data_IF_341380565372
#
_entry.id   IF_341380565372
#
_cell.length_a   1.000
_cell.length_b   1.000
_cell.length_c   1.000
_cell.angle_alpha   90.00
_cell.angle_beta   90.00
_cell.angle_gamma   90.00
#
_symmetry.space_group_name_H-M   'P 1'
#
loop_
_entity.id
_entity.type
_entity.pdbx_description
1 polymer ?
#
# COMPACT_ATOMS: atom_id res chain seq x y z
N UNK A 1 100.33 8.51 9.13
CA UNK A 1 99.71 7.86 7.80
C UNK A 1 98.77 6.71 7.79
N UNK A 2 97.63 7.18 7.70
CA UNK A 2 97.03 6.35 7.17
C UNK A 2 95.07 6.94 6.86
N UNK A 3 94.77 7.50 5.93
CA UNK A 3 93.73 8.41 5.51
C UNK A 3 92.18 7.26 5.66
N UNK A 4 91.35 7.69 6.31
CA UNK A 4 90.30 6.77 6.29
C UNK A 4 89.09 7.78 5.46
N UNK A 5 88.60 7.54 5.02
CA UNK A 5 87.52 7.72 4.13
C UNK A 5 86.08 7.39 4.39
N UNK A 6 85.44 8.85 5.06
CA UNK A 6 84.08 8.73 5.31
C UNK A 6 83.03 8.98 4.55
N UNK A 7 82.17 7.92 4.16
CA UNK A 7 81.22 7.64 3.27
C UNK A 7 79.62 8.35 4.02
N UNK A 8 79.22 9.32 3.22
CA UNK A 8 78.16 9.73 3.63
C UNK A 8 77.10 8.92 3.32
N UNK A 9 76.26 8.07 3.50
CA UNK A 9 74.88 7.67 2.50
C UNK A 9 73.59 8.18 2.90
N UNK A 10 73.15 9.12 2.31
CA UNK A 10 71.96 9.86 2.63
C UNK A 10 71.00 8.92 1.64
N UNK A 11 70.23 8.49 2.71
CA UNK A 11 69.00 7.78 3.13
C UNK A 11 68.21 9.28 2.67
N UNK A 12 67.54 8.86 1.27
CA UNK A 12 66.11 9.76 0.78
C UNK A 12 65.04 8.68 1.06
N UNK A 13 64.08 9.22 2.02
CA UNK A 13 63.18 8.77 2.42
C UNK A 13 61.62 9.51 1.47
N UNK A 14 61.33 8.46 0.88
CA UNK A 14 60.17 8.90 -0.04
C UNK A 14 59.15 8.58 0.58
N UNK A 15 58.45 9.79 1.28
CA UNK A 15 57.49 9.85 2.21
C UNK A 15 56.25 9.99 1.31
N UNK A 16 55.50 8.48 0.64
CA UNK A 16 54.82 8.17 -0.48
C UNK A 16 52.86 8.78 0.37
N UNK A 17 52.88 10.28 0.26
CA UNK A 17 51.94 10.66 0.04
C UNK A 17 50.67 9.67 -0.23
N UNK A 18 50.11 8.54 -0.01
CA UNK A 18 49.00 8.27 0.05
C UNK A 18 47.92 8.92 0.27
N UNK A 19 47.47 9.89 -1.08
CA UNK A 19 46.62 10.15 -1.18
C UNK A 19 45.00 9.16 -1.17
N UNK A 20 44.36 9.31 -0.15
CA UNK A 20 43.45 8.84 -0.24
C UNK A 20 42.45 9.75 -0.80
N UNK A 21 42.08 9.27 -1.80
CA UNK A 21 41.06 10.00 -2.59
C UNK A 21 39.75 9.10 -2.35
N UNK A 22 38.78 9.86 -1.82
CA UNK A 22 37.91 9.00 -1.13
C UNK A 22 37.03 9.48 -2.62
N UNK A 23 36.61 8.59 -2.98
CA UNK A 23 35.37 8.19 -4.39
C UNK A 23 34.53 8.25 -3.39
N UNK A 24 33.63 9.16 -3.40
CA UNK A 24 31.87 9.22 -3.32
C UNK A 24 31.66 8.08 -3.78
N UNK A 25 31.37 7.10 -2.99
CA UNK A 25 30.99 5.48 -3.68
C UNK A 25 29.78 6.13 -4.04
N UNK A 26 29.18 6.11 -5.67
CA UNK A 26 27.93 6.35 -5.78
C UNK A 26 26.66 5.41 -4.65
N UNK A 27 26.11 5.88 -4.77
CA UNK A 27 24.98 5.13 -4.00
C UNK A 27 23.37 5.24 -4.66
N UNK A 28 22.56 3.99 -4.23
CA UNK A 28 21.34 3.87 -4.97
C UNK A 28 20.88 4.72 -4.24
N UNK A 29 19.42 5.75 -4.53
CA UNK A 29 18.89 6.63 -3.52
C UNK A 29 17.11 5.99 -3.78
N UNK A 30 16.86 5.93 -2.63
CA UNK A 30 15.24 5.24 -2.37
C UNK A 30 14.67 6.62 -2.08
N UNK A 31 13.60 7.15 -2.71
CA UNK A 31 13.22 8.15 -2.09
C UNK A 31 11.40 7.20 -1.24
N UNK A 32 11.43 8.30 0.06
CA UNK A 32 10.55 7.71 0.83
C UNK A 32 9.27 8.87 0.88
N UNK A 33 8.13 8.67 0.47
CA UNK A 33 6.90 10.05 0.19
C UNK A 33 5.75 9.35 1.31
N UNK A 34 5.93 9.58 2.77
CA UNK A 34 4.86 9.50 3.74
C UNK A 34 4.73 10.92 3.89
N UNK A 35 3.59 10.67 4.63
CA UNK A 35 2.35 11.85 5.14
C UNK A 35 3.06 11.15 6.85
N UNK A 36 4.37 11.91 7.84
CA UNK A 36 4.66 11.86 9.21
C UNK A 36 4.09 12.37 9.97
N UNK A 37 3.60 13.89 9.43
CA UNK A 37 2.10 14.69 10.33
C UNK A 37 0.68 14.90 9.61
N UNK A 38 0.02 15.26 10.19
CA UNK A 38 -1.51 15.79 9.73
C UNK A 38 -2.06 14.26 9.63
N UNK A 39 -3.40 14.54 9.08
CA UNK A 39 -4.54 13.41 9.15
C UNK A 39 -4.33 11.51 9.16
N UNK A 40 -3.41 11.47 7.95
CA UNK A 40 -2.97 10.32 7.48
C UNK A 40 -1.36 9.64 8.64
N UNK A 41 -0.76 10.58 9.39
CA UNK A 41 0.54 10.28 9.78
C UNK A 41 0.47 8.82 11.28
N UNK A 42 -0.78 8.43 11.22
CA UNK A 42 -0.91 7.21 12.06
C UNK A 42 -1.00 6.09 10.96
N UNK A 43 -1.61 6.20 9.50
CA UNK A 43 -1.10 5.09 9.14
C UNK A 43 0.42 5.02 8.15
N UNK A 44 0.74 6.15 7.79
CA UNK A 44 1.64 6.34 7.02
C UNK A 44 3.52 6.43 7.48
N UNK A 45 3.06 6.99 9.08
CA UNK A 45 4.90 6.89 9.72
C UNK A 45 5.17 5.43 9.75
N UNK A 46 4.77 4.05 9.99
CA UNK A 46 4.88 2.96 10.71
C UNK A 46 5.70 2.55 8.54
N UNK A 47 5.32 2.88 7.60
CA UNK A 47 5.16 3.27 5.83
C UNK A 47 6.68 3.45 5.89
N UNK A 48 7.29 4.71 5.99
CA UNK A 48 8.05 4.72 6.16
C UNK A 48 9.51 4.41 7.42
N UNK A 49 9.13 3.48 8.28
CA UNK A 49 9.82 3.02 8.93
C UNK A 49 10.02 1.45 8.57
N UNK A 50 8.80 0.88 7.51
CA UNK A 50 9.40 -0.40 6.96
C UNK A 50 10.32 0.08 6.13
N UNK A 51 10.21 0.68 4.93
CA UNK A 51 10.91 1.64 3.72
C UNK A 51 12.80 1.20 4.24
N UNK A 52 13.02 1.85 5.87
CA UNK A 52 13.96 2.13 5.83
C UNK A 52 14.64 0.78 6.48
N UNK A 53 14.07 0.10 7.45
CA UNK A 53 13.84 -1.27 8.04
C UNK A 53 14.44 -2.02 7.10
N UNK A 54 13.73 -2.31 5.52
CA UNK A 54 14.26 -2.76 4.35
C UNK A 54 15.69 -2.33 3.56
N UNK A 55 15.41 -1.02 3.75
CA UNK A 55 17.70 -0.38 3.15
C UNK A 55 18.11 -0.84 4.05
N UNK A 56 17.84 -1.11 5.13
CA UNK A 56 19.15 -1.46 6.56
C UNK A 56 19.48 -2.92 6.42
N UNK A 57 18.59 -3.51 6.10
CA UNK A 57 18.43 -4.95 6.17
C UNK A 57 19.46 -5.25 4.40
N UNK A 58 18.95 -4.56 3.32
CA UNK A 58 19.65 -4.84 2.29
C UNK A 58 21.29 -4.28 2.21
N UNK A 59 21.52 -3.48 2.77
CA UNK A 59 22.76 -2.99 3.24
C UNK A 59 23.53 -3.18 4.15
N UNK A 60 22.69 -4.34 4.80
CA UNK A 60 23.47 -5.29 5.80
C UNK A 60 24.30 -6.65 4.75
N UNK A 61 23.48 -6.86 4.37
CA UNK A 61 23.80 -7.69 2.94
C UNK A 61 24.88 -7.48 1.55
N UNK A 62 25.14 -6.24 2.12
CA UNK A 62 26.24 -5.88 1.36
C UNK A 62 26.04 -4.72 -0.20
N UNK A 63 24.28 -4.06 0.17
CA UNK A 63 24.12 -3.07 -0.53
C UNK A 63 23.26 -3.89 -1.63
N UNK A 64 23.12 -3.03 -3.32
CA UNK A 64 22.24 -3.37 -4.63
C UNK A 64 23.34 -2.89 -5.65
N UNK A 65 23.47 -4.05 -6.41
CA UNK A 65 24.75 -3.67 -7.09
C UNK A 65 26.01 -3.57 -6.57
N UNK A 66 26.37 -4.12 -5.96
CA UNK A 66 27.67 -3.83 -4.95
C UNK A 66 27.53 -1.60 -4.28
N UNK A 67 26.60 -1.48 -4.70
CA UNK A 67 26.41 0.10 -3.88
C UNK A 67 25.56 0.23 -2.85
N UNK A 68 25.93 1.19 -1.60
CA UNK A 68 25.19 0.87 -0.72
C UNK A 68 23.75 2.01 -1.04
N UNK A 69 22.60 1.66 -0.01
CA UNK A 69 21.42 2.35 -0.66
C UNK A 69 20.80 3.47 0.53
N UNK A 70 20.43 5.08 -0.04
CA UNK A 70 20.72 5.71 0.82
C UNK A 70 19.23 6.29 0.47
N UNK A 71 18.39 6.34 1.96
CA UNK A 71 17.16 6.84 2.11
C UNK A 71 17.01 8.38 1.85
N UNK A 72 16.12 8.83 1.03
CA UNK A 72 15.70 10.16 1.17
C UNK A 72 13.95 10.47 1.47
N UNK A 73 14.12 10.61 3.02
CA UNK A 73 12.36 10.48 3.61
C UNK A 73 12.04 12.03 3.35
N UNK A 74 10.73 12.02 3.04
CA UNK A 74 10.56 13.70 2.81
C UNK A 74 8.80 13.41 3.35
N UNK A 75 8.59 14.74 4.25
CA UNK A 75 6.83 14.55 4.65
C UNK A 75 6.27 16.00 4.08
N UNK A 76 5.35 15.17 3.12
CA UNK A 76 4.18 15.51 2.59
C UNK A 76 3.14 16.32 3.32
N UNK A 77 2.66 15.91 4.82
CA UNK A 77 2.25 17.00 5.86
C UNK A 77 0.53 16.40 5.41
N UNK A 78 0.31 15.70 4.76
CA UNK A 78 -1.07 15.21 4.36
C UNK A 78 -1.65 16.26 3.85
N UNK A 79 -1.04 17.07 3.06
CA UNK A 79 -1.54 17.78 1.99
C UNK A 79 -1.02 17.60 0.41
N UNK A 80 -2.50 17.16 -0.20
CA UNK A 80 -1.93 16.61 -1.70
C UNK A 80 -1.27 17.20 -2.64
N UNK A 81 -1.41 18.83 -2.74
CA UNK A 81 -0.33 19.35 -3.51
C UNK A 81 1.21 19.16 -3.12
N UNK A 82 1.39 19.45 -1.58
CA UNK A 82 2.58 18.96 -1.49
C UNK A 82 3.34 17.46 -1.76
N UNK A 83 2.50 16.62 -2.06
CA UNK A 83 2.93 15.54 -2.59
C UNK A 83 3.39 15.64 -3.46
N UNK A 84 2.96 16.19 -5.01
CA UNK A 84 3.38 16.61 -6.13
C UNK A 84 4.42 17.39 -5.91
N UNK A 85 4.48 18.55 -5.28
CA UNK A 85 6.18 19.26 -4.99
C UNK A 85 7.38 18.08 -4.37
N UNK A 86 6.90 17.70 -3.33
CA UNK A 86 8.12 16.71 -2.64
C UNK A 86 8.39 15.44 -3.48
N UNK A 87 7.55 14.45 -4.64
CA UNK A 87 7.95 14.02 -5.18
C UNK A 87 8.69 14.70 -6.66
N UNK A 88 8.37 15.58 -7.37
CA UNK A 88 9.06 16.34 -8.14
C UNK A 88 10.80 16.69 -7.39
N UNK A 89 10.26 16.88 -6.20
CA UNK A 89 11.64 17.34 -5.20
C UNK A 89 12.63 16.15 -5.22
N UNK A 90 11.93 14.64 -4.84
CA UNK A 90 13.22 13.24 -5.13
C UNK A 90 13.34 12.97 -6.03
N UNK A 91 12.89 13.08 -7.33
CA UNK A 91 13.46 12.96 -8.69
C UNK A 91 14.24 13.88 -9.45
N UNK A 92 13.63 15.35 -9.57
CA UNK A 92 14.65 16.23 -10.31
C UNK A 92 15.37 16.58 -9.26
N UNK A 93 15.53 17.05 -7.90
CA UNK A 93 16.72 17.20 -7.49
C UNK A 93 17.45 16.64 -6.77
N UNK A 94 16.74 15.57 -6.28
CA UNK A 94 17.29 14.04 -5.50
C UNK A 94 17.75 13.15 -5.90
N UNK A 95 17.17 13.03 -7.13
CA UNK A 95 17.55 12.03 -8.45
C UNK A 95 17.64 10.63 -7.75
N UNK A 96 16.31 10.28 -7.14
CA UNK A 96 16.20 9.13 -6.37
C UNK A 96 15.94 8.10 -7.82
N UNK A 97 16.35 6.49 -7.15
CA UNK A 97 16.16 5.61 -8.40
C UNK A 97 14.78 5.18 -8.26
N UNK A 98 14.23 5.21 -7.11
CA UNK A 98 12.55 4.66 -7.10
C UNK A 98 12.07 5.67 -6.04
N UNK A 99 10.73 5.70 -5.63
CA UNK A 99 10.08 6.17 -4.76
C UNK A 99 9.08 4.76 -3.89
N UNK A 100 9.24 5.06 -2.97
CA UNK A 100 8.17 3.93 -2.01
C UNK A 100 6.79 5.28 -1.70
N UNK A 101 6.28 4.99 -1.56
CA UNK A 101 4.71 6.54 -1.09
C UNK A 101 3.22 6.36 -1.28
N UNK A 102 3.05 7.57 -0.89
CA UNK A 102 1.76 7.52 -0.69
C UNK A 102 0.91 6.63 0.33
N UNK A 103 -0.34 7.18 0.54
CA UNK A 103 -1.11 6.40 1.14
C UNK A 103 -2.96 6.30 0.35
N UNK A 104 -3.16 7.87 0.35
CA UNK A 104 -4.40 8.16 -0.35
C UNK A 104 -4.45 7.72 -1.63
N UNK A 105 -5.38 7.90 -2.45
CA UNK A 105 -5.50 7.71 -3.78
C UNK A 105 -5.61 9.25 -4.47
N UNK A 106 -6.01 10.43 -3.70
CA UNK A 106 -5.66 11.58 -4.09
C UNK A 106 -3.73 12.36 -4.04
N UNK A 107 -3.56 11.18 -2.98
CA UNK A 107 -1.80 12.24 -2.97
C UNK A 107 -1.18 11.50 -3.98
N UNK A 108 -1.63 9.86 -4.48
CA UNK A 108 -0.68 9.08 -5.83
C UNK A 108 -1.15 9.93 -7.28
N UNK A 109 -2.29 10.43 -7.12
CA UNK A 109 -2.68 11.20 -8.38
C UNK A 109 -2.39 12.40 -8.38
N UNK A 110 -2.23 12.72 -7.49
CA UNK A 110 -1.30 14.10 -7.70
C UNK A 110 0.29 14.12 -7.53
N UNK A 111 1.11 12.73 -7.35
CA UNK A 111 2.51 12.84 -7.92
C UNK A 111 2.38 11.77 -9.00
N UNK A 112 1.56 11.04 -9.42
CA UNK A 112 1.20 10.94 -10.64
C UNK A 112 1.82 11.65 -12.15
N UNK A 113 1.47 12.72 -12.62
CA UNK A 113 1.77 13.48 -13.69
C UNK A 113 3.34 13.86 -13.51
N UNK A 114 4.12 13.56 -12.43
CA UNK A 114 5.37 14.34 -12.04
C UNK A 114 6.48 12.96 -12.25
N UNK A 115 5.55 12.10 -11.90
CA UNK A 115 6.28 10.27 -12.11
C UNK A 115 6.51 10.70 -13.74
N UNK A 116 5.07 10.64 -14.45
CA UNK A 116 4.98 10.17 -16.15
C UNK A 116 5.94 11.52 -16.55
N UNK A 117 6.02 12.58 -15.88
CA UNK A 117 7.08 13.22 -16.88
C UNK A 117 8.15 13.48 -16.83
N UNK A 118 8.56 12.84 -15.20
CA UNK A 118 10.39 12.68 -15.57
C UNK A 118 10.85 11.09 -15.11
N UNK A 119 9.53 10.16 -16.34
CA UNK A 119 10.15 9.01 -16.17
C UNK A 119 10.49 8.35 -14.56
N UNK A 120 9.38 8.86 -14.08
CA UNK A 120 10.04 8.33 -12.37
C UNK A 120 9.60 6.98 -11.71
N UNK A 121 10.06 6.06 -10.90
CA UNK A 121 9.16 4.74 -10.16
C UNK A 121 8.57 4.83 -9.39
N UNK A 122 7.57 4.64 -9.00
CA UNK A 122 6.69 4.42 -7.75
C UNK A 122 6.35 3.13 -7.08
N UNK A 123 6.16 2.73 -6.00
CA UNK A 123 5.72 1.61 -5.51
C UNK A 123 4.72 2.46 -4.64
N UNK A 124 3.33 1.45 -4.85
CA UNK A 124 2.03 2.19 -4.04
C UNK A 124 1.65 1.35 -3.51
N UNK A 125 1.88 1.06 -2.46
CA UNK A 125 1.23 -0.23 -1.35
C UNK A 125 0.34 -0.46 -0.73
N UNK A 126 -0.75 0.46 -0.75
CA UNK A 126 -1.96 0.40 -0.57
C UNK A 126 -3.06 0.22 -1.32
N UNK A 127 -4.29 -0.30 -0.67
CA UNK A 127 -5.65 -0.56 -1.46
C UNK A 127 -6.31 1.02 -2.05
N UNK A 128 -6.51 0.40 -3.48
CA UNK A 128 -7.20 1.53 -4.29
C UNK A 128 -8.64 1.00 -5.37
N UNK A 129 -9.16 2.44 -5.91
CA UNK A 129 -10.25 1.92 -6.26
C UNK A 129 -10.10 1.69 -7.69
N UNK A 130 -9.16 1.03 -8.17
CA UNK A 130 -8.59 0.93 -9.84
C UNK A 130 -8.76 1.91 -10.62
N UNK A 131 -9.70 1.74 -11.97
CA UNK A 131 -9.49 2.75 -12.31
C UNK A 131 -8.55 3.69 -12.84
N UNK A 132 -7.56 3.32 -12.69
CA UNK A 132 -6.05 3.66 -13.35
C UNK A 132 -4.70 2.52 -13.54
N UNK A 133 -4.14 2.80 -14.76
CA UNK A 133 -2.69 2.28 -14.97
C UNK A 133 -1.69 3.02 -15.61
N UNK A 134 -1.00 3.27 -14.81
CA UNK A 134 0.60 3.74 -15.21
C UNK A 134 1.70 2.69 -15.52
N UNK A 135 2.62 3.06 -16.69
CA UNK A 135 4.00 2.36 -16.41
C UNK A 135 4.72 2.65 -15.35
N UNK A 136 4.81 3.20 -14.73
CA UNK A 136 5.33 4.36 -13.65
C UNK A 136 5.02 3.68 -12.22
N UNK A 137 4.14 3.47 -12.07
CA UNK A 137 3.50 2.53 -10.72
C UNK A 137 3.60 1.06 -10.77
N UNK A 138 3.84 0.44 -9.91
CA UNK A 138 3.45 -0.62 -9.39
C UNK A 138 2.71 -0.76 -8.34
N UNK A 139 1.94 -1.50 -8.14
CA UNK A 139 0.44 -1.47 -7.29
C UNK A 139 0.40 -2.50 -6.23
N UNK A 140 1.05 -2.07 -5.18
CA UNK A 140 1.48 -3.28 -4.74
C UNK A 140 0.69 -3.71 -3.63
N UNK A 141 -0.57 -2.89 -2.78
CA UNK A 141 -1.70 -3.10 -2.01
C UNK A 141 -2.93 -3.76 -3.36
N UNK A 142 -3.81 -3.95 -2.46
CA UNK A 142 -5.42 -4.61 -2.94
C UNK A 142 -5.95 -3.55 -4.60
N UNK A 143 -6.08 -3.81 -5.39
CA UNK A 143 -7.26 -3.56 -6.36
C UNK A 143 -8.70 -4.06 -6.12
N UNK A 144 -9.82 -3.68 -6.38
CA UNK A 144 -10.88 -3.67 -5.70
C UNK A 144 -11.64 -5.38 -5.88
N UNK A 145 -11.32 -6.21 -6.50
CA UNK A 145 -11.39 -6.93 -6.82
C UNK A 145 -10.64 -8.20 -5.89
N UNK A 146 -9.03 -7.34 -5.48
CA UNK A 146 -8.50 -8.22 -4.32
C UNK A 146 -8.95 -7.42 -2.79
N UNK A 147 -9.79 -7.07 -3.01
CA UNK A 147 -10.65 -6.64 -1.18
C UNK A 147 -12.12 -6.23 -1.34
N UNK A 148 -12.58 -5.14 -2.18
CA UNK A 148 -14.17 -4.32 -2.20
C UNK A 148 -15.22 -5.91 -2.31
N UNK A 149 -14.46 -6.42 -4.13
CA UNK A 149 -15.99 -7.30 -3.97
C UNK A 149 -15.72 -8.41 -3.20
N UNK A 150 -14.66 -9.38 -2.72
CA UNK A 150 -14.91 -10.47 -1.92
C UNK A 150 -15.27 -10.07 -0.88
N UNK A 151 -15.37 -9.23 -0.40
CA UNK A 151 -15.63 -8.66 0.92
C UNK A 151 -17.26 -8.80 0.90
N UNK A 152 -17.88 -7.98 0.14
CA UNK A 152 -19.37 -7.99 0.03
C UNK A 152 -19.64 -9.23 -0.93
N UNK A 153 -18.93 -10.26 -1.22
CA UNK A 153 -19.63 -11.33 -1.14
C UNK A 153 -19.57 -12.41 0.10
N UNK A 154 -18.45 -12.29 1.00
CA UNK A 154 -18.63 -12.39 2.17
C UNK A 154 -19.77 -12.22 2.93
N UNK A 155 -20.07 -10.57 3.09
CA UNK A 155 -20.89 -10.33 3.45
C UNK A 155 -22.41 -10.65 2.83
N UNK A 156 -22.93 -10.66 1.57
CA UNK A 156 -23.57 -11.09 0.82
C UNK A 156 -24.08 -13.07 1.33
N UNK A 157 -22.97 -13.79 1.13
CA UNK A 157 -23.41 -15.20 1.28
C UNK A 157 -23.19 -16.17 2.54
N UNK A 158 -22.28 -15.74 3.52
CA UNK A 158 -21.64 -16.05 4.78
C UNK A 158 -22.34 -15.07 6.05
N UNK A 159 -22.73 -13.45 5.92
CA UNK A 159 -23.15 -12.94 7.07
C UNK A 159 -24.80 -13.04 6.83
N UNK A 160 -25.25 -12.94 5.04
CA UNK A 160 -26.64 -12.91 4.97
C UNK A 160 -26.63 -11.46 4.60
N UNK A 161 -26.30 -10.80 4.65
CA UNK A 161 -26.83 -8.84 4.26
C UNK A 161 -27.76 -9.21 3.11
N UNK A 162 -28.57 -7.93 3.36
CA UNK A 162 -29.73 -7.91 2.48
C UNK A 162 -29.44 -6.58 2.47
N UNK A 163 -29.51 -5.74 3.74
CA UNK A 163 -28.72 -3.96 3.33
C UNK A 163 -27.03 -3.70 3.42
N UNK A 164 -27.28 -2.57 2.54
CA UNK A 164 -26.13 -2.17 2.62
C UNK A 164 -25.86 -0.61 2.78
N UNK A 165 -24.71 0.00 3.59
CA UNK A 165 -24.45 0.93 3.89
C UNK A 165 -23.01 1.42 3.44
N UNK A 166 -22.49 2.15 2.54
CA UNK A 166 -21.79 2.17 1.97
C UNK A 166 -21.01 3.76 2.44
N UNK A 167 -20.40 3.61 3.34
CA UNK A 167 -19.92 5.09 4.34
C UNK A 167 -18.02 5.11 4.04
N UNK A 168 -18.00 6.38 3.63
CA UNK A 168 -16.10 7.06 2.89
C UNK A 168 -16.48 8.13 3.47
N UNK A 169 -14.62 8.56 4.19
CA UNK A 169 -14.43 9.55 3.39
C UNK A 169 -14.03 9.94 1.93
N UNK A 170 -14.98 11.67 1.95
CA UNK A 170 -15.23 12.31 0.61
C UNK A 170 -14.02 12.78 -0.40
N UNK A 171 -13.55 11.33 -1.02
CA UNK A 171 -12.41 12.12 -2.09
C UNK A 171 -12.51 10.70 -3.19
N UNK A 172 -11.96 10.28 -4.01
CA UNK A 172 -11.84 9.97 -4.95
C UNK A 172 -11.80 8.26 -4.53
N UNK A 173 -10.72 7.46 -3.97
CA UNK A 173 -10.87 6.16 -3.62
C UNK A 173 -12.65 6.03 -2.92
N UNK A 174 -13.04 6.36 -2.16
CA UNK A 174 -14.49 5.75 -1.46
C UNK A 174 -15.32 6.13 -2.71
N UNK A 175 -15.23 7.43 -3.26
CA UNK A 175 -16.41 7.65 -4.39
C UNK A 175 -16.27 6.42 -5.55
N UNK A 176 -15.11 6.25 -6.11
CA UNK A 176 -15.00 5.47 -7.04
C UNK A 176 -14.97 3.99 -6.40
N UNK A 177 -14.80 3.54 -5.12
CA UNK A 177 -15.14 2.35 -4.48
C UNK A 177 -16.42 2.10 -4.25
N UNK A 178 -17.60 3.00 -3.87
CA UNK A 178 -18.33 2.90 -3.80
C UNK A 178 -18.94 2.64 -4.55
N UNK A 179 -18.71 3.27 -5.93
CA UNK A 179 -19.70 3.00 -6.81
C UNK A 179 -19.82 2.12 -7.90
N UNK A 180 -18.08 1.07 -7.51
CA UNK A 180 -18.08 -0.19 -7.84
C UNK A 180 -19.15 -1.05 -7.15
N UNK A 181 -18.89 -0.66 -5.85
CA UNK A 181 -19.75 -1.63 -5.25
C UNK A 181 -21.28 -1.63 -5.11
N UNK A 182 -22.17 -0.25 -5.28
CA UNK A 182 -23.17 -0.43 -5.74
C UNK A 182 -23.58 -0.64 -6.93
N UNK A 183 -22.73 -0.99 -8.26
CA UNK A 183 -22.98 -1.44 -9.12
C UNK A 183 -23.12 -2.77 -9.29
N UNK A 184 -22.09 -3.17 -8.49
CA UNK A 184 -22.07 -5.23 -8.17
C UNK A 184 -23.30 -5.24 -7.36
N UNK A 185 -24.06 -4.27 -6.13
CA UNK A 185 -24.81 -4.75 -5.27
C UNK A 185 -26.21 -4.43 -6.48
N UNK A 186 -26.20 -3.77 -7.14
CA UNK A 186 -27.55 -3.65 -8.01
C UNK A 186 -27.48 -4.98 -9.14
N UNK A 187 -26.21 -5.49 -9.34
CA UNK A 187 -26.24 -6.75 -10.46
C UNK A 187 -26.55 -7.70 -9.97
N UNK A 188 -26.62 -7.95 -8.44
CA UNK A 188 -26.88 -8.96 -8.28
C UNK A 188 -28.37 -9.00 -7.56
N UNK A 189 -29.12 -8.01 -7.69
CA UNK A 189 -30.06 -8.24 -7.25
C UNK A 189 -30.88 -7.37 -5.57
N UNK A 190 -29.91 -6.52 -5.49
CA UNK A 190 -30.14 -5.78 -4.54
C UNK A 190 -30.67 -4.91 -4.53
N UNK A 191 -32.05 -4.26 -4.12
CA UNK A 191 -32.49 -3.17 -4.67
C UNK A 191 -32.07 -1.62 -4.31
N UNK A 192 -32.17 -0.31 -4.72
CA UNK A 192 -31.66 0.63 -4.68
C UNK A 192 -31.87 1.78 -3.52
N UNK A 193 -33.33 1.00 -2.78
CA UNK A 193 -33.81 1.27 -1.35
C UNK A 193 -33.54 0.51 -0.41
N UNK A 194 -32.36 -0.69 -0.77
CA UNK A 194 -31.54 -1.33 0.66
C UNK A 194 -29.80 -0.76 0.35
N UNK A 195 -30.02 -0.19 -0.44
CA UNK A 195 -28.42 0.64 -0.28
C UNK A 195 -28.69 2.41 0.31
N UNK A 196 -27.41 2.47 1.26
CA UNK A 196 -27.65 4.04 1.90
C UNK A 196 -25.73 4.18 1.81
N UNK A 197 -25.63 5.79 0.78
CA UNK A 197 -24.25 5.95 0.78
C UNK A 197 -24.16 6.78 1.63
N UNK A 198 -22.47 7.41 2.38
CA UNK A 198 -23.05 8.30 2.87
C UNK A 198 -21.05 8.49 3.05
N UNK A 199 -21.15 10.16 2.70
CA UNK A 199 -18.88 10.52 2.82
C UNK A 199 -18.97 11.79 3.82
N UNK A 200 -17.84 11.65 4.42
CA UNK A 200 -17.41 12.99 5.47
C UNK A 200 -16.19 13.37 4.85
N UNK A 201 -15.77 14.54 5.25
CA UNK A 201 -14.49 15.37 5.41
C UNK A 201 -13.30 14.14 5.92
N UNK A 202 -12.15 14.47 5.35
CA UNK A 202 -11.10 13.89 6.26
C UNK A 202 -11.08 14.21 7.70
N UNK A 203 -10.41 13.57 8.24
CA UNK A 203 -10.66 14.05 10.30
C UNK A 203 -11.92 14.35 10.69
N UNK A 204 -13.13 14.12 10.05
CA UNK A 204 -14.56 13.99 10.83
C UNK A 204 -14.93 13.39 11.93
N UNK A 205 -15.26 14.22 12.78
CA UNK A 205 -15.16 13.34 14.37
C UNK A 205 -16.79 13.63 14.82
N UNK A 206 -17.53 14.43 14.36
CA UNK A 206 -18.93 14.26 14.96
C UNK A 206 -19.94 13.23 14.17
N UNK A 207 -20.10 12.56 14.41
CA UNK A 207 -19.89 10.66 13.68
C UNK A 207 -21.97 10.47 14.50
N UNK A 208 -21.97 11.35 15.36
CA UNK A 208 -24.10 11.25 16.32
C UNK A 208 -24.79 10.93 15.04
N UNK A 209 -24.91 11.76 14.21
CA UNK A 209 -25.94 11.60 13.81
C UNK A 209 -25.94 10.83 12.66
N UNK A 210 -25.03 10.35 11.61
CA UNK A 210 -24.31 9.08 10.64
C UNK A 210 -25.01 8.28 11.26
N UNK A 211 -24.35 7.67 12.84
CA UNK A 211 -24.52 6.52 13.35
C UNK A 211 -25.74 6.38 13.69
N UNK A 212 -26.52 7.28 13.77
CA UNK A 212 -28.11 7.27 14.11
C UNK A 212 -28.88 6.77 13.19
N UNK A 213 -28.23 7.52 11.62
CA UNK A 213 -29.24 7.21 10.46
C UNK A 213 -28.67 5.67 10.62
N UNK A 214 -27.35 5.17 10.41
CA UNK A 214 -27.28 3.29 10.58
C UNK A 214 -27.76 2.70 11.31
N UNK A 215 -28.04 2.57 12.58
CA UNK A 215 -29.22 2.31 13.43
C UNK A 215 -30.23 2.43 12.93
N UNK A 216 -31.22 3.63 12.25
CA UNK A 216 -31.93 3.45 11.89
C UNK A 216 -32.38 2.92 10.31
N UNK A 217 -31.36 2.86 9.45
CA UNK A 217 -31.49 2.11 8.19
C UNK A 217 -31.53 0.33 8.87
N UNK A 218 -30.39 0.12 9.75
CA UNK A 218 -30.48 -1.45 10.11
C UNK A 218 -31.96 -1.65 10.66
N UNK A 219 -32.72 -1.31 11.64
CA UNK A 219 -33.64 -1.13 12.21
C UNK A 219 -34.80 -1.81 11.20
N UNK A 220 -34.75 -2.12 10.29
CA UNK A 220 -35.78 -2.18 9.51
C UNK A 220 -36.12 -4.10 9.18
N UNK A 221 -35.15 -4.62 10.07
CA UNK A 221 -35.94 -5.92 9.96
C UNK A 221 -34.96 -7.17 8.48
N UNK A 222 -34.34 -6.49 7.94
CA UNK A 222 -33.02 -7.15 6.94
C UNK A 222 -31.81 -6.81 7.66
N UNK A 223 -31.32 -8.22 7.89
CA UNK A 223 -29.62 -7.91 8.06
C UNK A 223 -28.83 -7.42 7.13
N UNK A 224 -28.44 -6.39 8.03
CA UNK A 224 -27.55 -5.04 7.09
C UNK A 224 -26.21 -4.93 8.01
N UNK A 225 -25.58 -4.80 6.87
CA UNK A 225 -24.00 -4.59 7.29
C UNK A 225 -23.49 -3.00 6.84
N UNK A 226 -22.16 -2.79 7.08
CA UNK A 226 -21.97 -1.01 7.18
C UNK A 226 -20.65 -1.39 6.29
N UNK A 227 -20.36 -1.30 4.73
CA UNK A 227 -19.01 -1.19 4.39
C UNK A 227 -18.16 0.25 4.51
N UNK A 228 -17.10 0.14 5.21
CA UNK A 228 -16.26 1.38 5.58
C UNK A 228 -15.27 1.13 4.61
N UNK A 229 -15.16 2.60 3.98
CA UNK A 229 -14.13 2.79 3.42
C UNK A 229 -13.93 4.38 4.00
N UNK A 230 -14.16 4.60 5.17
CA UNK A 230 -13.21 5.78 6.30
C UNK A 230 -11.80 6.06 6.00
N UNK A 231 -10.76 6.70 6.42
CA UNK A 231 -9.59 6.73 6.03
C UNK A 231 -8.75 7.30 7.34
N UNK A 232 -7.84 7.51 8.08
CA UNK A 232 -7.21 8.01 8.77
C UNK A 232 -8.03 8.20 9.75
N UNK A 233 -7.31 9.03 10.82
CA UNK A 233 -7.95 9.55 12.34
C UNK A 233 -9.48 9.67 12.71
N UNK A 234 -10.35 9.60 11.78
CA UNK A 234 -11.57 9.72 11.00
C UNK A 234 -12.02 8.93 11.76
N UNK A 235 -11.51 7.08 12.09
CA UNK A 235 -12.05 5.92 12.24
C UNK A 235 -12.20 5.74 13.65
N UNK A 236 -10.99 6.54 14.97
CA UNK A 236 -11.46 6.75 16.08
C UNK A 236 -12.55 6.82 16.45
N UNK A 237 -13.07 8.25 16.63
CA UNK A 237 -14.56 8.59 16.78
C UNK A 237 -15.58 7.59 15.81
N UNK A 238 -15.40 7.33 14.57
CA UNK A 238 -16.49 6.88 14.37
C UNK A 238 -16.84 5.20 15.29
N UNK A 239 -15.97 4.50 15.25
CA UNK A 239 -15.98 2.94 16.23
C UNK A 239 -16.78 3.39 17.27
N UNK A 240 -15.86 4.42 18.48
CA UNK A 240 -16.35 4.71 19.70
C UNK A 240 -17.96 4.98 19.57
N UNK A 241 -18.72 5.89 18.59
CA UNK A 241 -19.50 6.63 18.51
C UNK A 241 -20.84 5.38 18.07
N UNK A 242 -19.84 4.11 17.33
CA UNK A 242 -20.78 2.76 17.21
C UNK A 242 -20.89 2.23 18.78
N UNK A 243 -20.29 2.52 19.38
CA UNK A 243 -19.81 1.34 20.59
C UNK A 243 -20.74 2.47 21.69
N UNK A 244 -20.84 3.95 21.62
CA UNK A 244 -21.63 4.77 22.52
C UNK A 244 -22.71 4.61 21.79
N UNK A 245 -23.78 3.93 20.97
CA UNK A 245 -25.42 4.29 20.67
C UNK A 245 -25.46 2.58 20.38
N UNK A 246 -24.36 1.99 20.87
CA UNK A 246 -25.24 0.40 21.28
C UNK A 246 -25.07 -0.15 19.80
N UNK A 247 -24.51 -0.19 19.09
CA UNK A 247 -24.24 -0.73 17.69
C UNK A 247 -23.28 -2.11 17.71
N UNK A 248 -23.28 -3.13 17.83
CA UNK A 248 -22.73 -4.52 18.02
C UNK A 248 -22.40 -4.81 16.59
N UNK A 249 -21.28 -5.93 16.29
CA UNK A 249 -20.88 -6.57 14.93
C UNK A 249 -22.36 -7.78 14.68
N UNK A 250 -22.92 -7.89 15.96
CA UNK A 250 -23.88 -8.98 15.70
C UNK A 250 -25.14 -8.38 15.06
N UNK A 251 -25.49 -7.09 15.17
CA UNK A 251 -26.26 -5.84 14.63
C UNK A 251 -26.07 -5.82 13.61
N UNK A 252 -25.45 -4.92 13.70
CA UNK A 252 -24.86 -4.11 12.16
C UNK A 252 -22.95 -4.31 12.11
N UNK A 253 -22.58 -5.72 11.46
CA UNK A 253 -21.63 -5.71 11.46
C UNK A 253 -20.74 -4.61 10.50
N UNK A 254 -20.06 -4.44 10.44
CA UNK A 254 -18.53 -3.19 9.98
C UNK A 254 -17.86 -4.04 9.38
N UNK A 255 -17.73 -3.58 7.89
CA UNK A 255 -16.44 -4.23 6.96
C UNK A 255 -15.62 -3.11 6.80
N UNK A 256 -14.34 -2.92 7.42
CA UNK A 256 -13.20 -1.91 6.90
C UNK A 256 -12.37 -2.28 6.08
N UNK A 257 -11.99 -1.29 5.10
CA UNK A 257 -10.72 -1.52 4.12
C UNK A 257 -9.68 -0.58 4.35
N UNK A 258 -9.65 0.53 5.53
CA UNK A 258 -8.47 1.13 5.97
C UNK A 258 -8.41 0.70 7.61
N UNK A 259 -8.50 0.23 7.99
CA UNK A 259 -8.50 -0.67 9.09
C UNK A 259 -7.80 -1.65 9.62
N UNK A 260 -6.48 -1.69 10.14
CA UNK A 260 -5.35 -3.07 10.41
C UNK A 260 -5.14 -2.79 11.84
N UNK A 261 -4.11 -3.64 12.22
CA UNK A 261 -3.78 -3.63 13.65
C UNK A 261 -3.12 -2.40 14.27
N UNK A 262 -2.37 -1.03 13.41
CA UNK A 262 -1.63 -0.31 13.60
C UNK A 262 -2.89 0.59 13.97
N UNK A 263 -4.48 1.09 13.39
CA UNK A 263 -4.98 1.59 13.86
C UNK A 263 -5.53 1.25 15.06
N UNK A 264 -6.04 -0.31 15.16
CA UNK A 264 -6.90 -1.04 16.53
C UNK A 264 -5.56 -0.71 17.33
N UNK A 265 -4.13 -0.34 17.45
CA UNK A 265 -3.52 0.26 18.44
C UNK A 265 -3.90 1.36 19.10
N UNK A 266 -4.50 2.44 18.16
CA UNK A 266 -4.75 3.65 18.88
C UNK A 266 -6.56 4.09 19.43
N UNK A 267 -7.28 2.21 19.76
CA UNK A 267 -8.38 2.27 20.22
C UNK A 267 -8.64 1.65 21.46
N UNK A 268 -9.98 1.54 22.30
CA UNK A 268 -10.72 0.50 23.02
C UNK A 268 -10.96 -0.40 22.11
N UNK A 269 -10.73 -1.50 21.97
CA UNK A 269 -11.33 -2.42 21.11
C UNK A 269 -12.44 -3.42 21.12
N UNK A 270 -12.66 -3.10 22.55
CA UNK A 270 -13.67 -3.90 23.76
C UNK A 270 -15.17 -3.99 22.54
N UNK A 271 -15.74 -2.33 22.13
CA UNK A 271 -16.89 -2.19 20.99
C UNK A 271 -16.65 -2.56 20.16
N UNK A 272 -15.54 -2.66 19.42
CA UNK A 272 -15.38 -3.43 18.25
C UNK A 272 -15.19 -4.24 18.00
N UNK A 273 -14.98 -5.75 18.92
CA UNK A 273 -15.02 -7.20 18.68
C UNK A 273 -15.87 -7.69 18.03
N UNK A 274 -15.86 -8.17 16.82
CA UNK A 274 -16.80 -9.06 15.80
C UNK A 274 -16.67 -8.12 14.63
N UNK A 275 -16.37 -6.58 14.86
CA UNK A 275 -16.24 -6.25 13.95
C UNK A 275 -15.44 -6.62 12.47
N UNK A 276 -15.51 -6.20 11.14
CA UNK A 276 -14.33 -7.05 10.40
C UNK A 276 -13.50 -5.78 9.67
N UNK A 277 -12.39 -6.65 9.03
CA UNK A 277 -11.58 -5.71 8.37
C UNK A 277 -11.50 -6.90 6.79
N UNK A 278 -11.54 -6.37 5.67
CA UNK A 278 -10.91 -7.19 4.43
C UNK A 278 -9.40 -6.62 4.30
N UNK A 279 -8.22 -7.82 3.70
CA UNK A 279 -6.94 -7.17 3.46
C UNK A 279 -6.47 -8.42 2.51
N UNK A 280 -5.17 -8.35 2.17
CA UNK A 280 -4.35 -9.42 1.45
C UNK A 280 -3.14 -9.89 2.82
N UNK A 281 -3.15 -9.51 4.26
CA UNK A 281 -2.49 -10.10 5.20
C UNK A 281 -2.76 -9.64 5.95
N UNK A 282 -3.32 -9.97 7.48
CA UNK A 282 -3.09 -9.69 8.99
C UNK A 282 -1.73 -10.19 9.82
N UNK A 283 -1.44 -9.94 10.49
CA UNK A 283 -0.74 -10.13 11.75
C UNK A 283 -0.71 -11.45 11.97
N UNK A 284 -2.18 -11.61 12.32
CA UNK A 284 -1.95 -13.30 13.32
C UNK A 284 -1.68 -14.35 11.77
N UNK A 285 -1.61 -14.23 11.19
CA UNK A 285 -1.15 -15.76 9.83
C UNK A 285 -0.28 -15.84 10.21
N UNK A 286 -0.29 -17.07 10.35
CA UNK A 286 1.00 -18.47 10.89
C UNK A 286 1.94 -18.97 9.48
N UNK A 287 2.80 -18.30 9.17
CA UNK A 287 4.23 -18.71 8.19
C UNK A 287 5.32 -18.43 9.20
N UNK A 288 6.39 -19.25 8.08
CA UNK A 288 7.95 -18.88 8.49
C UNK A 288 8.21 -17.18 8.31
N UNK A 289 7.87 -17.35 6.98
CA UNK A 289 7.98 -15.77 6.14
C UNK A 289 7.61 -14.38 7.08
N UNK A 290 6.58 -15.05 7.48
CA UNK A 290 5.84 -13.79 8.63
C UNK A 290 6.14 -13.69 9.62
N UNK A 291 6.32 -14.64 11.00
CA UNK A 291 7.18 -14.87 12.16
C UNK A 291 8.36 -13.58 11.50
N UNK A 292 9.23 -14.25 10.64
CA UNK A 292 10.24 -13.54 9.98
C UNK A 292 10.62 -12.16 10.33
N UNK A 293 9.41 -11.68 9.39
CA UNK A 293 9.23 -10.46 8.79
C UNK A 293 8.79 -9.43 10.52
N UNK A 294 8.01 -10.22 11.06
CA UNK A 294 7.40 -9.47 12.64
C UNK A 294 8.60 -9.52 13.70
N UNK A 295 9.43 -10.43 13.52
CA UNK A 295 10.62 -10.23 14.65
C UNK A 295 11.60 -9.23 13.89
N UNK A 296 11.94 -9.22 12.83
CA UNK A 296 12.86 -8.10 12.22
C UNK A 296 12.18 -6.69 12.30
N UNK A 297 11.21 -6.65 12.24
CA UNK A 297 10.23 -5.38 12.17
C UNK A 297 10.15 -4.86 13.89
N UNK A 298 9.90 -6.23 14.89
CA UNK A 298 10.25 -5.22 16.27
C UNK A 298 11.54 -5.01 16.74
N UNK A 299 12.67 -6.40 16.19
CA UNK A 299 13.95 -5.70 16.17
C UNK A 299 13.94 -4.37 16.11
N UNK A 300 13.85 -4.09 14.50
CA UNK A 300 14.55 -3.03 13.90
C UNK A 300 13.64 -1.76 14.68
N UNK A 301 12.40 -1.62 15.35
CA UNK A 301 11.72 -0.72 15.95
C UNK A 301 12.25 -0.70 17.32
N UNK A 302 12.74 -1.44 18.40
CA UNK A 302 13.02 -1.54 19.48
C UNK A 302 11.91 -1.72 20.32
N UNK A 303 10.58 -1.42 19.64
CA UNK A 303 9.19 -2.00 20.92
C UNK A 303 8.63 -3.53 20.35
N UNK A 304 8.18 -4.19 20.83
CA UNK A 304 7.94 -5.39 20.56
C UNK A 304 6.25 -5.38 20.95
N UNK A 305 6.01 -4.11 21.40
CA UNK A 305 4.38 -4.03 21.36
C UNK A 305 3.91 -3.27 19.81
N UNK A 306 4.85 -2.98 18.72
CA UNK A 306 4.76 -2.48 17.58
C UNK A 306 4.33 -3.64 16.79
N UNK A 307 2.95 -3.28 15.91
CA UNK A 307 2.09 -3.90 14.82
C UNK A 307 3.08 -4.26 13.80
N UNK A 308 2.49 -4.79 12.43
CA UNK A 308 2.41 -5.13 11.22
C UNK A 308 1.27 -5.40 10.79
N UNK A 309 0.57 -4.87 9.36
CA UNK A 309 -0.34 -4.69 8.60
C UNK A 309 -0.01 -4.94 7.68
N UNK A 310 -1.22 -5.24 6.93
CA UNK A 310 -1.79 -5.26 5.24
C UNK A 310 -0.33 -4.27 4.32
N UNK A 311 -0.27 -2.74 4.68
CA UNK A 311 0.28 -1.84 4.19
C UNK A 311 2.38 -2.29 3.86
N UNK A 312 2.45 -2.31 5.48
CA UNK A 312 3.85 -3.25 5.35
C UNK A 312 4.03 -3.73 4.96
N UNK A 313 3.32 -5.02 4.84
CA UNK A 313 3.46 -6.03 4.42
C UNK A 313 3.54 -5.76 2.80
N UNK A 314 2.51 -5.17 1.89
CA UNK A 314 2.65 -4.99 0.44
C UNK A 314 3.86 -4.19 0.14
N UNK A 315 4.43 -3.08 0.97
CA UNK A 315 5.85 -2.42 1.32
C UNK A 315 7.05 -3.22 0.70
N UNK A 316 6.89 -4.10 2.15
CA UNK A 316 8.35 -4.99 2.09
C UNK A 316 8.45 -6.11 1.05
N UNK A 317 7.06 -6.70 0.13
CA UNK A 317 7.12 -7.57 -1.01
C UNK A 317 7.25 -6.82 -2.11
N UNK A 318 6.58 -5.72 -2.10
CA UNK A 318 7.29 -4.39 -3.45
C UNK A 318 8.92 -4.07 -3.22
N UNK A 319 9.22 -4.07 -1.86
CA UNK A 319 10.78 -3.69 -2.20
C UNK A 319 11.79 -4.95 -2.58
N UNK A 320 11.35 -6.35 -2.17
CA UNK A 320 11.87 -7.37 -2.66
C UNK A 320 11.68 -7.66 -4.14
N UNK A 321 10.67 -7.31 -4.79
CA UNK A 321 10.55 -7.32 -6.19
C UNK A 321 11.92 -6.10 -6.84
N UNK A 322 11.70 -5.16 -6.19
CA UNK A 322 12.25 -4.03 -6.50
C UNK A 322 13.77 -4.45 -6.51
N UNK A 323 14.42 -4.85 -5.19
CA UNK A 323 15.58 -5.31 -5.46
C UNK A 323 15.50 -6.24 -6.47
N UNK A 324 14.88 -7.72 -6.90
CA UNK A 324 15.23 -8.63 -7.57
C UNK A 324 15.30 -7.75 -9.07
N UNK A 325 14.68 -6.92 -9.59
CA UNK A 325 13.96 -6.49 -10.43
C UNK A 325 15.51 -5.26 -10.87
N UNK A 326 15.91 -4.97 -10.33
CA UNK A 326 17.11 -4.30 -10.47
C UNK A 326 18.57 -5.45 -10.46
N UNK A 327 18.28 -6.28 -9.89
CA UNK A 327 19.47 -6.92 -10.16
C UNK A 327 19.55 -8.16 -11.39
N UNK A 328 18.21 -8.33 -11.76
CA UNK A 328 18.08 -8.94 -12.84
C UNK A 328 17.90 -7.99 -14.01
N UNK A 329 17.92 -6.79 -13.93
CA UNK A 329 18.37 -5.28 -14.83
C UNK A 329 19.79 -4.93 -15.00
N UNK A 330 20.66 -5.56 -13.68
CA UNK A 330 21.89 -4.86 -13.61
C UNK A 330 21.81 -3.37 -13.85
N UNK A 331 21.19 -2.78 -13.63
CA UNK A 331 20.85 -0.98 -13.42
C UNK A 331 19.58 -0.65 -12.60
N UNK A 332 19.51 0.45 -12.40
CA UNK A 332 18.07 0.82 -11.61
C UNK A 332 18.14 2.03 -12.69
N UNK A 333 17.91 1.53 -14.20
CA UNK A 333 17.09 2.50 -15.13
C UNK A 333 15.87 2.09 -15.00
N UNK A 334 14.56 3.20 -15.27
CA UNK A 334 13.13 2.59 -14.56
C UNK A 334 12.85 1.86 -16.16
N UNK A 335 13.06 2.32 -17.38
CA UNK A 335 12.34 1.35 -18.07
C UNK A 335 13.07 0.00 -17.95
N UNK A 336 14.09 -0.37 -17.59
CA UNK A 336 14.91 -1.67 -17.97
C UNK A 336 14.48 -2.47 -16.50
N UNK A 337 14.11 -1.31 -15.30
CA UNK A 337 13.73 -2.42 -13.74
C UNK A 337 12.15 -2.41 -14.58
N UNK A 338 11.66 -1.26 -14.79
CA UNK A 338 10.07 -2.06 -15.09
C UNK A 338 9.77 -3.31 -16.19
N UNK A 339 10.56 -3.20 -17.39
CA UNK A 339 10.44 -4.83 -18.22
C UNK A 339 10.85 -5.98 -17.03
N UNK A 340 11.98 -6.07 -16.37
CA UNK A 340 12.66 -6.83 -15.50
C UNK A 340 11.37 -7.09 -14.35
N UNK A 341 10.72 -6.06 -13.71
CA UNK A 341 9.73 -6.43 -12.91
C UNK A 341 8.68 -7.42 -12.94
N UNK A 342 8.22 -7.79 -14.07
CA UNK A 342 7.04 -8.21 -14.84
C UNK A 342 7.77 -10.04 -14.55
N UNK A 343 6.77 -10.54 -13.99
CA UNK A 343 6.78 -11.86 -13.72
C UNK A 343 8.01 -12.41 -11.96
N UNK A 344 8.43 -10.75 -11.54
CA UNK A 344 9.37 -11.37 -10.41
C UNK A 344 8.50 -11.76 -9.52
N UNK A 345 8.99 -13.13 -8.76
CA UNK A 345 8.21 -13.88 -7.79
C UNK A 345 9.05 -13.73 -6.76
N UNK A 346 8.10 -13.13 -5.57
CA UNK A 346 8.36 -13.30 -4.34
C UNK A 346 8.21 -14.25 -3.42
N UNK A 347 8.35 -14.98 -1.94
CA UNK A 347 7.68 -15.55 -0.54
C UNK A 347 6.64 -14.20 -0.26
N UNK A 348 5.47 -15.13 -0.44
CA UNK A 348 4.26 -13.82 0.36
C UNK A 348 4.40 -14.39 1.66
N UNK A 349 3.86 -13.22 2.66
CA UNK A 349 3.87 -13.38 4.42
C UNK A 349 2.36 -13.92 4.25
N UNK A 350 1.30 -14.01 3.73
CA UNK A 350 0.37 -15.16 3.76
C UNK A 350 0.34 -16.34 3.14
N UNK A 351 1.65 -17.26 2.85
CA UNK A 351 2.29 -18.47 2.65
C UNK A 351 2.22 -18.27 0.53
N UNK A 352 2.53 -19.06 0.12
CA UNK A 352 3.26 -19.32 -1.25
C UNK A 352 3.88 -17.87 -1.93
N UNK A 353 3.51 -17.57 -2.87
CA UNK A 353 4.26 -16.77 -3.62
C UNK A 353 3.22 -15.28 -4.23
N UNK A 354 3.82 -14.28 -3.54
CA UNK A 354 3.07 -12.81 -4.68
C UNK A 354 3.90 -12.73 -5.89
N UNK A 355 3.27 -12.03 -7.08
CA UNK A 355 4.03 -12.32 -8.47
C UNK A 355 3.26 -11.18 -9.20
N UNK A 356 4.62 -10.40 -9.29
CA UNK A 356 3.89 -9.35 -10.21
C UNK A 356 3.56 -9.14 -11.79
N UNK A 357 2.26 -8.81 -12.18
CA UNK A 357 1.88 -9.25 -12.91
C UNK A 357 2.16 -8.01 -14.20
N UNK A 358 1.88 -8.29 -15.61
CA UNK A 358 2.01 -7.35 -16.84
C UNK A 358 1.32 -6.15 -16.95
N UNK A 359 0.20 -6.27 -15.39
CA UNK A 359 -0.71 -5.02 -15.09
C UNK A 359 -0.68 -4.30 -14.06
N UNK A 360 1.28 -4.54 -13.77
CA UNK A 360 1.82 -3.95 -12.67
C UNK A 360 0.73 -4.17 -11.32
N UNK A 361 0.38 -4.96 -11.35
CA UNK A 361 -0.26 -5.69 -10.03
C UNK A 361 -0.35 -6.84 -9.17
N UNK A 362 0.09 -7.00 -8.55
CA UNK A 362 0.29 -8.10 -7.67
C UNK A 362 -0.92 -9.60 -7.73
N UNK A 363 -0.23 -10.56 -7.84
CA UNK A 363 -1.37 -11.97 -7.33
C UNK A 363 -1.10 -12.23 -5.71
N UNK A 364 -2.42 -11.97 -5.47
CA UNK A 364 -2.50 -12.37 -3.58
C UNK A 364 -3.82 -12.72 -3.24
N UNK A 365 -3.87 -13.62 -2.11
CA UNK A 365 -4.86 -14.14 -1.20
C UNK A 365 -6.07 -12.97 -0.87
N UNK A 366 -7.10 -13.12 -0.80
CA UNK A 366 -7.77 -11.79 0.20
C UNK A 366 -8.37 -12.54 1.32
N UNK A 367 -8.33 -11.69 2.37
CA UNK A 367 -8.72 -11.93 3.87
C UNK A 367 -9.74 -11.19 4.47
N UNK A 368 -10.16 -11.80 5.30
CA UNK A 368 -11.24 -11.34 6.21
C UNK A 368 -11.25 -11.37 7.16
N UNK A 369 -10.91 -10.74 8.18
CA UNK A 369 -10.42 -10.69 9.63
C UNK A 369 -11.49 -10.42 10.81
N UNK A 370 -11.97 -10.81 11.61
CA UNK A 370 -12.92 -10.22 12.99
C UNK A 370 -11.78 -9.77 13.87
N UNK A 371 -11.83 -8.54 14.50
CA UNK A 371 -11.31 -7.85 15.12
C UNK A 371 -11.85 -8.33 16.74
N UNK A 372 -10.59 -8.78 16.92
CA UNK A 372 -10.23 -9.39 18.50
C UNK A 372 -9.73 -8.49 20.05
N UNK A 373 -10.46 -8.61 21.04
CA UNK A 373 -9.79 -7.85 21.94
C UNK A 373 -8.94 -7.26 22.24
N UNK A 374 -7.93 -7.97 21.81
CA UNK A 374 -6.01 -7.66 21.81
C UNK A 374 -5.95 -7.20 20.55
N UNK A 375 -6.55 -6.14 19.75
CA UNK A 375 -6.17 -5.42 18.56
C UNK A 375 -5.96 -6.15 17.63
N UNK A 376 -5.77 -7.45 17.31
CA UNK A 376 -5.68 -8.44 16.40
C UNK A 376 -6.71 -8.61 15.40
N UNK A 377 -6.51 -9.46 14.35
CA UNK A 377 -7.62 -10.12 13.78
C UNK A 377 -7.35 -11.75 13.71
N UNK A 378 -9.00 -12.21 14.00
CA UNK A 378 -8.71 -13.66 13.42
C UNK A 378 -9.07 -14.40 12.66
N UNK A 379 -8.50 -14.76 11.23
CA UNK A 379 -8.94 -14.57 9.61
C UNK A 379 -9.84 -15.67 9.83
N UNK A 380 -11.19 -15.13 9.16
CA UNK A 380 -12.29 -16.09 9.21
C UNK A 380 -12.68 -16.79 8.15
N UNK A 381 -12.48 -15.77 7.08
CA UNK A 381 -12.39 -16.29 5.78
C UNK A 381 -11.25 -15.90 4.77
N UNK A 382 -11.24 -16.79 3.72
CA UNK A 382 -9.79 -16.38 2.65
C UNK A 382 -10.82 -17.19 1.35
N UNK A 383 -9.86 -16.21 0.21
CA UNK A 383 -9.73 -16.95 -1.06
C UNK A 383 -9.42 -18.45 -1.30
N UNK A 384 -9.90 -19.13 -1.67
CA UNK A 384 -9.24 -20.30 -2.17
C UNK A 384 -7.96 -20.26 -2.71
N UNK A 385 -7.36 -19.41 -3.53
CA UNK A 385 -6.51 -19.39 -4.19
C UNK A 385 -5.89 -17.71 -4.21
N UNK A 386 -5.12 -17.05 -4.73
CA UNK A 386 -4.59 -15.73 -5.22
C UNK A 386 -5.39 -15.50 -6.47
N UNK A 387 -5.44 -14.48 -6.15
CA UNK A 387 -6.49 -12.96 -7.09
C UNK A 387 -5.46 -12.20 -7.79
N UNK A 388 -5.79 -12.34 -9.31
CA UNK A 388 -4.63 -11.19 -9.55
C UNK A 388 -5.69 -9.95 -9.57
N UNK A 389 -4.34 -8.64 -9.04
CA UNK A 389 -5.44 -7.44 -9.28
C UNK A 389 -5.53 -6.63 -10.43
N UNK A 390 -6.85 -6.37 -10.37
CA UNK A 390 -6.94 -5.67 -12.05
C UNK A 390 -7.80 -4.37 -11.34
N UNK A 391 -6.72 -3.38 -12.59
CA UNK A 391 -7.37 -2.09 -12.75
C UNK A 391 -8.74 -1.73 -13.20
N UNK A 392 -8.95 -2.15 -13.72
CA UNK A 392 -10.60 -2.27 -14.12
C UNK A 392 -11.45 -2.54 -14.17
N UNK A 393 -12.92 -2.20 -13.35
CA UNK A 393 -14.00 -2.67 -12.47
C UNK A 393 -15.13 -3.37 -14.16
N UNK A 394 -15.30 -4.64 -14.26
CA UNK A 394 -16.07 -5.51 -15.15
C UNK A 394 -17.56 -4.27 -14.77
N UNK A 395 -17.72 -4.11 -13.01
CA UNK A 395 -19.01 -3.20 -13.01
C UNK A 395 -19.49 -1.71 -13.25
N UNK A 396 -18.28 -0.91 -13.91
CA UNK A 396 -18.39 -0.23 -14.43
C UNK A 396 -18.38 -0.22 -16.47
N UNK A 397 -19.41 0.91 -16.61
CA UNK A 397 -19.66 1.05 -18.29
C UNK A 397 -18.66 1.13 -18.41
N UNK A 398 -17.70 1.91 -18.38
CA UNK A 398 -15.97 3.26 -18.46
C UNK A 398 -15.26 2.36 -18.55
N UNK A 399 -15.25 1.22 -18.29
CA UNK A 399 -14.07 0.45 -17.78
C UNK A 399 -14.13 -1.33 -18.02
N UNK A 400 -15.52 -1.56 -17.65
CA UNK A 400 -15.17 -3.05 -18.11
C UNK A 400 -14.96 -3.88 -19.51
N UNK A 401 -14.56 -3.17 -20.13
CA UNK A 401 -14.01 -3.82 -21.39
C UNK A 401 -12.12 -3.38 -21.26
N UNK A 402 -11.82 -2.43 -20.77
CA UNK A 402 -10.69 -2.20 -20.50
C UNK A 402 -9.51 -3.42 -19.97
N UNK A 403 -8.23 -3.21 -20.03
CA UNK A 403 -7.63 -4.24 -19.82
C UNK A 403 -6.04 -3.39 -19.50
N UNK A 404 -5.13 -3.51 -18.56
CA UNK A 404 -3.81 -3.30 -18.72
C UNK A 404 -2.90 -3.98 -18.85
N UNK A 405 -1.85 -4.29 -19.78
CA UNK A 405 -0.73 -4.58 -20.00
C UNK A 405 0.14 -3.62 -20.89
N UNK A 406 1.35 -4.50 -20.03
CA UNK A 406 2.26 -3.15 -20.27
C UNK A 406 3.46 -4.06 -21.17
N UNK A 407 3.22 -5.56 -21.01
CA UNK A 407 3.78 -6.11 -22.54
C UNK A 407 3.98 -6.16 -23.75
N UNK A 408 4.55 -6.21 -24.49
CA UNK A 408 4.62 -6.53 -26.21
C UNK A 408 3.51 -7.41 -26.27
N UNK A 409 2.79 -7.69 -27.46
CA UNK A 409 2.76 -6.14 -28.06
C UNK A 409 1.65 -5.60 -27.93
N UNK A 410 1.01 -5.19 -26.74
CA UNK A 410 -0.39 -4.18 -26.00
C UNK A 410 0.76 -3.25 -25.93
N UNK A 411 1.21 -3.24 -24.53
CA UNK A 411 1.93 -2.16 -23.76
C UNK A 411 1.49 -0.89 -23.55
N UNK A 412 0.30 -1.25 -22.64
CA UNK A 412 -1.24 -0.16 -22.76
C UNK A 412 -1.65 -0.31 -21.32
N UNK A 413 -1.93 0.31 -20.73
CA UNK A 413 -2.25 0.61 -19.21
C UNK A 413 -4.08 0.39 -19.64
N UNK A 414 -4.73 1.02 -20.71
CA UNK A 414 -6.24 1.02 -20.71
C UNK A 414 -6.26 0.57 -22.24
N UNK A 415 -6.32 -0.57 -22.72
CA UNK A 415 -6.71 -1.01 -24.08
C UNK A 415 -8.24 -1.77 -23.89
N UNK A 416 -9.06 -1.63 -24.88
CA UNK A 416 -9.90 -1.38 -25.02
C UNK A 416 -10.24 -2.87 -26.16
N UNK A 417 -10.72 -3.99 -25.38
CA UNK A 417 -10.45 -4.92 -25.95
C UNK A 417 -11.86 -5.29 -27.08
N UNK A 418 -13.04 -4.40 -27.08
CA UNK A 418 -14.10 -4.23 -28.05
C UNK A 418 -13.67 -3.22 -29.05
N UNK A 419 -12.98 -2.54 -29.22
CA UNK A 419 -12.26 -2.12 -30.25
C UNK A 419 -10.83 -2.40 -30.91
N UNK A 420 -9.95 -2.55 -29.97
CA UNK A 420 -8.53 -3.19 -29.81
C UNK A 420 -7.81 -2.03 -29.86
N UNK A 421 -7.67 -1.19 -29.14
CA UNK A 421 -7.10 0.55 -29.22
C UNK A 421 -6.66 0.22 -28.08
N UNK A 422 -5.88 0.99 -27.19
CA UNK A 422 -5.56 1.71 -26.16
C UNK A 422 -6.09 2.99 -26.23
N UNK A 423 -6.97 3.36 -25.43
CA UNK A 423 -7.57 4.74 -24.65
C UNK A 423 -6.65 5.85 -23.94
N UNK A 424 -6.31 6.82 -24.87
CA UNK A 424 -5.57 7.84 -23.89
C UNK A 424 -6.66 8.07 -22.73
N UNK A 425 -5.89 7.94 -21.46
CA UNK A 425 -6.59 8.16 -20.01
C UNK A 425 -6.55 10.01 -19.89
N UNK A 426 -7.92 10.45 -20.97
CA UNK A 426 -8.39 11.85 -20.12
C UNK A 426 -8.23 12.04 -18.83
N UNK A 427 -7.69 12.22 -18.11
CA UNK A 427 -8.11 12.80 -16.45
C UNK A 427 -9.06 14.05 -17.02
#
# INVERSE_FOLDING_TARGET
>A
MKLAKLIVASSIVAAGLLSNIAYATETIKVGVLHSLSGTMAISETTLKDTVLMMIAEQNAKGGLLGKRIDPVVVDPASNWPLFAEKGRELLAKEKVDVIFGSWTSVSRKSVLPVLEELNGLMFYPVQYEGEESSKNVFYTGAAPNQQAIPALEYLINDIGAQRFILLGTDYVYPRTTNKILEAYLLAKGVKAEDIMVNYTPFGHSDWQNIVADVKRFGSKGKQTAVISTVNGDANIPFYKELGNQGISAEDIPVIAFSVGEEELSGFDTKPLVGHLAAWNYFQSVETEENETFIANWKKYIGDDKRVTNDPMEATYIGFKMWVKAVEKAGTTDVDAVEQAMIGIAVPNLTGGTAVMNSNHHLSKPVLIGEIQEDGQFEVVWSTPDTVIGDAWSDFLPSSKNLVSDWTAPIKCGNFDITTAKCSGQKF
#
